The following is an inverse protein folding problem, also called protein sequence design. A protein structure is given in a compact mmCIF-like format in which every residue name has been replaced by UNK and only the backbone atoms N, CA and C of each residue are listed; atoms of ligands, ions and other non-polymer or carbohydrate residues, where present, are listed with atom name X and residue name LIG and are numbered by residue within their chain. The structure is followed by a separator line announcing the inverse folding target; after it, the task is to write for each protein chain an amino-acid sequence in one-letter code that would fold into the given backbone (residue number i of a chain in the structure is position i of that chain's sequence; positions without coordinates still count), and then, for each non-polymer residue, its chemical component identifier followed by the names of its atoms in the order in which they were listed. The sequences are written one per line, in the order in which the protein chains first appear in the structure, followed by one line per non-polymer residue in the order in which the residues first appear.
data_IF_835120279760
#
_entry.id   IF_835120279760
#
_cell.length_a   1.000
_cell.length_b   1.000
_cell.length_c   1.000
_cell.angle_alpha   90.00
_cell.angle_beta   90.00
_cell.angle_gamma   90.00
#
_symmetry.space_group_name_H-M   'P 1'
#
loop_
_entity.id
_entity.type
_entity.pdbx_description
1 polymer ?
#
# COMPACT_ATOMS: atom_id res chain seq x y z
N UNK A 1 76.84 -15.92 -68.12
CA UNK A 1 76.67 -16.86 -67.41
C UNK A 1 76.32 -16.04 -66.33
N UNK A 2 76.62 -14.86 -65.92
CA UNK A 2 76.24 -13.88 -64.84
C UNK A 2 74.96 -13.22 -64.94
N UNK A 3 74.19 -13.18 -66.42
CA UNK A 3 72.98 -12.65 -66.26
C UNK A 3 71.23 -14.01 -66.12
N UNK A 4 71.67 -15.04 -66.58
CA UNK A 4 71.14 -16.30 -66.16
C UNK A 4 70.97 -16.34 -64.55
N UNK A 5 71.88 -16.26 -63.94
CA UNK A 5 71.40 -16.56 -62.34
C UNK A 5 70.63 -15.21 -62.06
N UNK A 6 70.91 -13.98 -62.13
CA UNK A 6 70.09 -12.78 -61.88
C UNK A 6 68.84 -12.60 -62.32
N UNK A 7 68.40 -13.50 -62.92
CA UNK A 7 67.08 -13.42 -63.81
C UNK A 7 66.35 -14.75 -62.88
N UNK A 8 66.86 -15.57 -62.26
CA UNK A 8 66.43 -16.96 -61.38
C UNK A 8 66.21 -16.41 -59.95
N UNK A 9 67.10 -15.57 -60.05
CA UNK A 9 67.29 -14.98 -58.54
C UNK A 9 65.72 -13.43 -58.33
N UNK A 10 65.48 -13.02 -59.36
CA UNK A 10 64.63 -12.22 -59.62
C UNK A 10 63.22 -13.21 -59.03
N UNK A 11 63.42 -14.13 -60.50
CA UNK A 11 62.27 -15.05 -60.22
C UNK A 11 61.74 -15.74 -58.94
N UNK A 12 62.85 -16.10 -58.68
CA UNK A 12 62.50 -16.80 -56.94
C UNK A 12 62.21 -15.91 -55.84
N UNK A 13 62.20 -14.89 -55.80
CA UNK A 13 62.13 -13.52 -54.81
C UNK A 13 60.69 -13.33 -55.28
N UNK A 14 59.98 -12.80 -56.33
CA UNK A 14 58.91 -12.99 -56.59
C UNK A 14 57.98 -14.23 -56.03
N UNK A 15 57.84 -15.26 -56.74
CA UNK A 15 57.04 -16.30 -56.13
C UNK A 15 57.29 -16.31 -54.38
N UNK A 16 58.16 -16.09 -53.89
CA UNK A 16 58.44 -16.12 -52.75
C UNK A 16 57.72 -14.98 -51.76
N UNK A 17 57.65 -14.15 -52.69
CA UNK A 17 57.08 -12.78 -52.24
C UNK A 17 55.12 -13.23 -52.33
N UNK A 18 54.84 -13.53 -53.23
CA UNK A 18 53.45 -13.64 -53.78
C UNK A 18 52.96 -15.01 -52.68
N UNK A 19 53.45 -15.93 -52.82
CA UNK A 19 53.71 -17.19 -51.42
C UNK A 19 53.18 -16.46 -50.11
N UNK A 20 54.03 -15.59 -49.49
CA UNK A 20 54.39 -14.62 -48.39
C UNK A 20 52.67 -13.69 -48.13
N UNK A 21 52.62 -12.80 -49.29
CA UNK A 21 51.08 -12.42 -49.59
C UNK A 21 50.06 -13.16 -49.55
N UNK A 22 50.22 -14.64 -50.28
CA UNK A 22 49.00 -15.36 -50.23
C UNK A 22 48.63 -16.24 -49.04
N UNK A 23 50.06 -16.53 -48.13
CA UNK A 23 49.59 -17.17 -46.36
C UNK A 23 49.43 -16.13 -45.99
N UNK A 24 49.93 -14.72 -45.85
CA UNK A 24 49.36 -13.58 -45.18
C UNK A 24 47.86 -13.77 -44.85
N UNK A 25 47.21 -13.46 -46.29
CA UNK A 25 46.06 -13.16 -46.82
C UNK A 25 44.80 -14.48 -46.01
N UNK A 26 45.88 -15.50 -46.57
CA UNK A 26 44.50 -16.78 -45.60
C UNK A 26 44.72 -16.64 -44.09
N UNK A 27 46.01 -16.46 -43.55
CA UNK A 27 46.20 -16.47 -42.01
C UNK A 27 44.93 -14.93 -41.51
N UNK A 28 45.24 -13.42 -42.03
CA UNK A 28 43.85 -12.80 -42.06
C UNK A 28 42.89 -13.50 -41.68
N UNK A 29 42.38 -14.15 -42.92
CA UNK A 29 40.72 -14.74 -43.20
C UNK A 29 40.73 -15.44 -41.90
N UNK A 30 41.00 -17.05 -41.71
CA UNK A 30 41.18 -17.68 -40.77
C UNK A 30 41.15 -17.15 -39.26
N UNK A 31 41.67 -15.98 -39.03
CA UNK A 31 41.96 -15.21 -37.78
C UNK A 31 39.79 -14.44 -37.90
N UNK A 32 40.27 -14.08 -39.00
CA UNK A 32 38.38 -12.96 -39.20
C UNK A 32 37.34 -14.65 -38.83
N UNK A 33 37.44 -15.25 -39.76
CA UNK A 33 36.73 -16.81 -39.43
C UNK A 33 36.42 -17.25 -37.89
N UNK A 34 37.31 -17.34 -36.95
CA UNK A 34 37.50 -17.81 -35.77
C UNK A 34 36.85 -16.86 -35.10
N UNK A 35 37.55 -15.48 -34.88
CA UNK A 35 36.56 -14.41 -34.59
C UNK A 35 35.38 -14.56 -34.30
N UNK A 36 34.62 -14.39 -35.69
CA UNK A 36 33.54 -14.49 -36.50
C UNK A 36 32.62 -15.50 -35.19
N UNK A 37 32.98 -16.75 -35.16
CA UNK A 37 32.83 -17.76 -34.78
C UNK A 37 32.33 -17.78 -33.44
N UNK A 38 33.81 -16.76 -32.61
CA UNK A 38 33.30 -16.96 -31.20
C UNK A 38 32.32 -15.78 -31.07
N UNK A 39 32.28 -14.67 -31.79
CA UNK A 39 30.82 -14.11 -31.37
C UNK A 39 29.71 -14.32 -32.07
N UNK A 40 29.66 -15.22 -32.82
CA UNK A 40 28.13 -15.75 -33.12
C UNK A 40 27.60 -16.70 -31.76
N UNK A 41 28.67 -17.88 -31.40
CA UNK A 41 28.53 -18.65 -30.01
C UNK A 41 28.48 -17.81 -28.89
N UNK A 42 28.74 -16.65 -28.82
CA UNK A 42 28.89 -15.93 -27.54
C UNK A 42 27.19 -15.41 -28.09
N UNK A 43 26.69 -14.51 -29.12
CA UNK A 43 25.49 -14.01 -29.14
C UNK A 43 24.30 -15.02 -28.71
N UNK A 44 24.84 -16.05 -29.54
CA UNK A 44 23.43 -16.95 -29.74
C UNK A 44 23.27 -17.69 -28.50
N UNK A 45 24.25 -17.69 -27.70
CA UNK A 45 24.03 -18.22 -26.23
C UNK A 45 23.34 -17.51 -25.32
N UNK A 46 24.43 -16.09 -25.33
CA UNK A 46 23.46 -15.74 -24.56
C UNK A 46 22.32 -15.22 -24.71
N UNK A 47 21.41 -14.85 -25.98
CA UNK A 47 20.52 -14.90 -26.46
C UNK A 47 19.54 -16.25 -26.09
N UNK A 48 20.12 -17.17 -26.01
CA UNK A 48 19.22 -18.31 -25.35
C UNK A 48 19.25 -18.47 -24.06
N UNK A 49 19.76 -17.56 -23.45
CA UNK A 49 20.19 -17.71 -21.72
C UNK A 49 19.67 -16.75 -21.09
N UNK A 50 19.38 -15.72 -22.18
CA UNK A 50 18.62 -14.38 -21.50
C UNK A 50 17.05 -14.10 -21.80
N UNK A 51 16.82 -14.86 -22.78
CA UNK A 51 15.11 -14.69 -23.10
C UNK A 51 14.38 -14.99 -21.67
N UNK A 52 14.70 -16.08 -20.87
CA UNK A 52 14.07 -16.29 -19.80
C UNK A 52 13.96 -14.93 -18.61
N UNK A 53 15.22 -13.75 -18.77
CA UNK A 53 15.25 -13.14 -18.20
C UNK A 53 14.32 -11.68 -18.61
N UNK A 54 13.74 -11.90 -19.39
CA UNK A 54 12.92 -11.32 -19.74
C UNK A 54 11.55 -11.27 -19.25
N UNK A 55 10.62 -10.75 -18.28
CA UNK A 55 9.74 -10.69 -17.62
C UNK A 55 8.57 -10.90 -18.36
N UNK A 56 8.17 -11.88 -18.23
CA UNK A 56 6.45 -12.02 -19.26
C UNK A 56 5.29 -10.68 -18.64
N UNK A 57 5.70 -10.33 -19.46
CA UNK A 57 4.31 -8.67 -19.05
C UNK A 57 3.23 -9.30 -19.71
N UNK A 58 2.69 -9.72 -18.07
CA UNK A 58 1.12 -9.76 -17.97
C UNK A 58 0.61 -8.28 -18.43
N UNK A 59 0.34 -8.25 -19.14
CA UNK A 59 -0.68 -6.67 -19.34
C UNK A 59 -2.08 -6.68 -19.06
N UNK A 60 -1.98 -7.12 -17.76
CA UNK A 60 -3.23 -7.11 -16.73
C UNK A 60 -4.14 -6.02 -16.75
N UNK A 61 -5.47 -5.48 -17.70
CA UNK A 61 -6.19 -4.50 -17.41
C UNK A 61 -7.47 -4.58 -16.28
N UNK A 62 -7.64 -3.80 -15.88
CA UNK A 62 -8.73 -3.78 -14.56
C UNK A 62 -10.39 -4.51 -15.34
N UNK A 63 -10.67 -4.95 -14.84
CA UNK A 63 -12.06 -6.14 -15.32
C UNK A 63 -12.07 -7.14 -16.41
N UNK A 64 -10.68 -7.36 -16.36
CA UNK A 64 -10.40 -8.99 -17.10
C UNK A 64 -10.61 -9.76 -16.02
N UNK A 65 -10.74 -10.95 -16.81
CA UNK A 65 -10.48 -12.54 -16.50
C UNK A 65 -9.59 -13.00 -16.02
N UNK A 66 -8.66 -13.09 -15.09
CA UNK A 66 -7.55 -13.91 -14.92
C UNK A 66 -7.54 -14.93 -15.44
N UNK A 67 -6.55 -15.62 -16.36
CA UNK A 67 -6.27 -16.72 -17.29
C UNK A 67 -5.40 -18.10 -16.72
N UNK A 68 -4.51 -17.45 -15.55
CA UNK A 68 -3.98 -18.31 -14.60
C UNK A 68 -3.62 -17.65 -12.99
N UNK A 69 -3.17 -18.61 -12.58
CA UNK A 69 -2.90 -18.02 -11.26
C UNK A 69 -2.14 -16.87 -10.67
N UNK A 70 -1.15 -16.10 -10.32
CA UNK A 70 -0.97 -14.80 -10.19
C UNK A 70 0.19 -15.28 -9.16
N UNK A 71 0.92 -15.97 -8.93
CA UNK A 71 1.89 -15.96 -7.47
C UNK A 71 2.77 -15.18 -7.12
N UNK A 72 2.85 -14.64 -6.12
CA UNK A 72 4.22 -14.01 -5.13
C UNK A 72 5.54 -14.62 -5.62
N UNK A 73 6.36 -13.38 -6.35
CA UNK A 73 7.64 -14.04 -6.79
C UNK A 73 8.76 -14.15 -5.28
N UNK A 74 8.33 -13.33 -4.34
CA UNK A 74 9.07 -13.21 -3.19
C UNK A 74 8.11 -12.87 -1.79
N UNK A 75 8.62 -12.35 -0.52
CA UNK A 75 8.40 -12.01 0.56
C UNK A 75 7.93 -10.35 0.38
N UNK A 76 6.58 -9.86 0.63
CA UNK A 76 6.53 -8.56 0.16
C UNK A 76 5.92 -8.02 1.37
N UNK A 77 6.12 -6.97 1.84
CA UNK A 77 5.42 -6.25 2.76
C UNK A 77 5.13 -4.94 1.57
N UNK A 78 3.52 -4.43 2.04
CA UNK A 78 3.32 -3.12 1.68
C UNK A 78 1.85 -2.64 2.74
N UNK A 79 1.50 -1.31 2.64
CA UNK A 79 0.65 -0.48 3.61
C UNK A 79 -0.78 -1.18 2.54
N UNK A 80 -1.34 -1.15 3.16
CA UNK A 80 -2.95 -1.74 2.91
C UNK A 80 -3.29 -0.30 3.10
N UNK A 81 -3.56 0.56 1.86
CA UNK A 81 -4.54 1.75 2.23
C UNK A 81 -5.75 1.52 2.29
N UNK A 82 -6.20 0.38 1.97
CA UNK A 82 -7.74 0.39 2.76
C UNK A 82 -8.42 0.27 3.63
N UNK A 83 -7.46 -0.86 4.19
CA UNK A 83 -7.80 -0.91 5.94
C UNK A 83 -7.16 0.22 6.89
N UNK A 84 -5.78 0.88 6.49
CA UNK A 84 -5.46 2.11 7.11
C UNK A 84 -6.67 3.15 7.17
N UNK A 85 -6.83 3.34 5.77
CA UNK A 85 -8.03 4.78 5.79
C UNK A 85 -9.58 4.26 6.57
N UNK A 86 -9.67 3.06 6.36
CA UNK A 86 -11.16 2.40 7.11
C UNK A 86 -10.55 2.23 9.03
N UNK A 87 -9.77 2.22 9.27
CA UNK A 87 -8.94 2.50 10.77
C UNK A 87 -8.49 3.88 11.17
N UNK A 88 -8.33 4.85 10.18
CA UNK A 88 -8.62 6.28 10.41
C UNK A 88 -9.98 6.96 10.60
N UNK A 89 -10.69 6.68 9.77
CA UNK A 89 -11.91 7.16 9.72
C UNK A 89 -12.56 6.44 11.20
N UNK A 90 -12.70 4.92 11.61
CA UNK A 90 -12.96 4.43 12.87
C UNK A 90 -12.49 5.92 13.56
N UNK A 91 -11.08 5.89 13.92
CA UNK A 91 -10.50 7.02 14.84
C UNK A 91 -11.51 8.19 14.92
N UNK A 92 -11.35 8.56 13.93
CA UNK A 92 -11.82 9.64 13.71
C UNK A 92 -13.64 9.94 14.53
N UNK A 93 -14.18 8.94 13.87
CA UNK A 93 -15.67 8.58 14.05
C UNK A 93 -15.86 8.39 15.98
N UNK A 94 -14.60 7.93 16.53
CA UNK A 94 -14.60 7.92 17.51
C UNK A 94 -14.29 9.05 19.11
N UNK A 95 -13.85 10.01 18.28
CA UNK A 95 -13.97 11.03 18.80
C UNK A 95 -14.93 12.04 19.38
N UNK A 96 -15.25 11.79 20.63
CA UNK A 96 -16.41 12.72 21.20
C UNK A 96 -16.24 14.32 20.86
N UNK A 97 -17.12 14.79 20.33
CA UNK A 97 -17.48 16.18 20.54
C UNK A 97 -16.99 17.08 21.65
N UNK A 98 -16.39 18.10 21.51
CA UNK A 98 -16.00 19.17 22.79
C UNK A 98 -17.02 20.30 22.28
N UNK A 99 -17.32 20.80 23.87
CA UNK A 99 -18.20 21.86 23.75
C UNK A 99 -17.59 22.93 25.04
N UNK A 100 -17.78 23.90 25.46
CA UNK A 100 -17.48 25.18 25.64
C UNK A 100 -19.05 25.75 26.65
N UNK A 101 -18.65 26.35 27.23
CA UNK A 101 -19.45 26.89 28.42
C UNK A 101 -19.94 28.31 27.69
N UNK A 102 -20.90 28.37 27.14
CA UNK A 102 -21.72 29.57 26.76
C UNK A 102 -21.67 30.97 27.95
N UNK A 103 -20.73 31.58 28.47
CA UNK A 103 -21.09 32.27 29.90
C UNK A 103 -22.06 33.14 29.51
N UNK A 104 -22.05 33.81 28.03
CA UNK A 104 -23.19 34.72 27.58
C UNK A 104 -24.00 34.52 27.70
N UNK A 105 -24.88 33.11 27.02
CA UNK A 105 -26.01 32.97 27.91
C UNK A 105 -26.56 33.05 29.18
N UNK A 106 -25.47 32.77 30.29
CA UNK A 106 -25.55 32.45 31.17
C UNK A 106 -25.84 34.13 31.91
N UNK A 107 -24.90 34.89 31.79
CA UNK A 107 -25.17 36.08 32.08
C UNK A 107 -26.74 37.23 31.67
N UNK A 108 -27.07 36.42 30.03
CA UNK A 108 -27.97 37.05 29.66
C UNK A 108 -29.43 36.71 30.26
N UNK A 109 -29.40 35.43 30.64
CA UNK A 109 -30.66 34.62 31.17
C UNK A 109 -30.46 35.26 32.94
N UNK A 110 -29.58 35.91 33.25
CA UNK A 110 -29.84 36.65 34.82
C UNK A 110 -29.73 37.78 34.40
N UNK A 111 -29.51 38.62 33.84
CA UNK A 111 -30.17 40.55 32.95
C UNK A 111 -31.31 39.85 32.94
N UNK A 112 -31.94 38.95 32.06
CA UNK A 112 -33.41 38.71 31.82
C UNK A 112 -34.25 38.38 33.09
N UNK A 113 -34.36 37.46 34.10
CA UNK A 113 -34.67 37.67 35.55
C UNK A 113 -34.78 38.73 36.11
N UNK A 114 -33.52 39.18 35.90
CA UNK A 114 -33.33 41.07 37.25
C UNK A 114 -34.13 41.75 36.49
N UNK A 115 -33.97 42.04 35.11
CA UNK A 115 -35.41 42.54 34.13
C UNK A 115 -36.84 42.84 34.36
N UNK A 116 -37.33 41.49 34.56
CA UNK A 116 -38.54 41.09 34.74
C UNK A 116 -39.34 41.00 36.43
N UNK A 117 -38.23 41.13 36.94
CA UNK A 117 -38.54 41.53 38.67
C UNK A 117 -38.23 42.71 38.76
N UNK A 118 -37.85 43.23 38.23
CA UNK A 118 -37.71 45.16 38.14
C UNK A 118 -39.13 45.69 37.33
N UNK A 119 -39.53 45.22 36.51
CA UNK A 119 -40.62 45.71 35.67
C UNK A 119 -41.99 45.24 36.37
N UNK A 120 -41.76 43.98 37.41
CA UNK A 120 -43.10 43.85 38.16
C UNK A 120 -43.08 44.71 39.53
N UNK A 121 -41.92 45.29 40.04
CA UNK A 121 -41.49 46.43 41.01
C UNK A 121 -42.47 47.21 40.39
N UNK A 122 -41.59 47.67 39.33
CA UNK A 122 -42.22 48.78 38.78
C UNK A 122 -44.06 48.89 38.32
N UNK A 123 -44.53 47.73 38.46
CA UNK A 123 -46.10 47.75 37.80
C UNK A 123 -46.24 47.69 39.38
N UNK A 124 -46.30 47.01 40.20
CA UNK A 124 -46.96 47.13 41.42
C UNK A 124 -46.46 48.61 41.83
N UNK A 125 -45.84 49.19 42.00
CA UNK A 125 -45.64 50.34 42.58
C UNK A 125 -46.46 51.79 41.82
N UNK A 126 -46.81 51.55 40.75
CA UNK A 126 -47.71 52.53 39.66
C UNK A 126 -48.95 51.90 40.26
N UNK A 127 -49.81 50.44 40.54
CA UNK A 127 -51.11 50.03 41.48
C UNK A 127 -51.08 50.68 42.19
N UNK A 128 -50.11 51.05 42.94
CA UNK A 128 -50.11 51.76 44.67
C UNK A 128 -50.04 53.52 44.46
N UNK A 129 -49.73 53.47 43.41
CA UNK A 129 -49.53 55.02 43.71
C UNK A 129 -51.22 56.02 42.69
N UNK A 130 -52.05 54.94 41.97
CA UNK A 130 -53.08 55.20 41.51
C UNK A 130 -54.39 55.02 42.25
N UNK A 131 -53.75 54.23 43.97
CA UNK A 131 -55.10 54.28 44.87
C UNK A 131 -54.82 54.93 45.73
N UNK A 132 -53.80 55.69 45.99
CA UNK A 132 -53.67 57.45 46.74
C UNK A 132 -54.57 58.19 46.24
N UNK A 133 -55.24 58.54 44.94
CA UNK A 133 -55.48 59.69 44.71
C UNK A 133 -57.42 59.66 45.01
N UNK A 134 -57.60 58.33 45.91
CA UNK A 134 -59.22 58.81 45.67
C UNK A 134 -59.33 58.86 47.56
N UNK A 135 -59.66 59.97 47.59
CA UNK A 135 -60.20 60.11 49.12
C UNK A 135 -61.99 60.33 49.14
N UNK A 136 -62.16 59.47 49.59
CA UNK A 136 -63.36 58.86 49.89
C UNK A 136 -63.27 57.70 51.06
N UNK A 137 -63.58 57.88 52.36
CA UNK A 137 -63.42 56.73 53.39
C UNK A 137 -64.11 55.30 53.02
N UNK A 138 -63.64 54.42 52.52
CA UNK A 138 -64.19 53.06 52.53
C UNK A 138 -62.84 52.44 53.05
N UNK A 139 -63.64 51.32 53.69
CA UNK A 139 -62.79 50.28 54.22
C UNK A 139 -61.83 49.66 54.17
N UNK A 140 -60.55 49.48 54.45
CA UNK A 140 -59.30 48.89 54.02
C UNK A 140 -58.48 47.51 53.55
N UNK A 141 -60.08 47.32 53.32
CA UNK A 141 -59.85 45.81 52.72
C UNK A 141 -60.71 45.02 51.10
N UNK A 142 -61.26 46.81 50.25
CA UNK A 142 -61.34 45.73 48.59
C UNK A 142 -61.16 46.86 47.50
N UNK A 143 -59.81 46.72 47.14
CA UNK A 143 -59.36 46.90 46.09
C UNK A 143 -58.39 45.73 45.49
N UNK A 144 -59.12 44.92 45.73
CA UNK A 144 -58.21 43.35 44.74
C UNK A 144 -58.18 43.75 43.78
N UNK A 145 -57.22 44.19 42.50
CA UNK A 145 -57.01 44.67 41.14
C UNK A 145 -58.07 43.29 40.65
N UNK A 146 -59.20 43.22 39.84
CA UNK A 146 -59.75 42.39 38.82
C UNK A 146 -58.75 41.19 38.31
N UNK A 147 -59.00 40.10 38.07
CA UNK A 147 -57.89 39.15 37.76
C UNK A 147 -57.91 39.79 36.21
N UNK A 148 -58.88 40.30 35.49
CA UNK A 148 -58.76 40.91 34.26
C UNK A 148 -57.57 41.83 34.18
N UNK A 149 -57.34 43.24 35.16
CA UNK A 149 -56.67 44.11 35.23
C UNK A 149 -55.55 43.59 35.57
N UNK A 150 -54.86 42.14 36.16
CA UNK A 150 -53.95 41.33 36.19
C UNK A 150 -53.02 40.69 35.32
N UNK A 151 -54.15 40.08 34.63
CA UNK A 151 -53.98 39.10 33.19
C UNK A 151 -53.67 40.45 32.09
N UNK A 152 -54.25 42.18 31.90
CA UNK A 152 -53.74 42.45 31.15
C UNK A 152 -51.79 43.33 31.99
N UNK A 153 -51.59 43.43 33.12
CA UNK A 153 -50.35 44.15 32.88
C UNK A 153 -49.66 42.95 33.00
N UNK A 154 -49.91 41.93 32.91
CA UNK A 154 -49.11 40.54 32.61
C UNK A 154 -49.02 40.44 31.42
N UNK A 155 -49.61 40.29 30.47
CA UNK A 155 -49.24 40.54 29.07
C UNK A 155 -48.52 41.69 28.43
N UNK A 156 -48.80 42.88 29.02
CA UNK A 156 -47.85 44.32 28.67
C UNK A 156 -46.42 43.82 29.21
N UNK A 157 -46.18 43.26 30.40
CA UNK A 157 -44.72 42.68 31.02
C UNK A 157 -44.03 41.35 29.65
N UNK A 158 -45.09 40.93 29.27
CA UNK A 158 -44.28 40.10 28.30
C UNK A 158 -44.16 40.48 26.67
N UNK A 159 -45.15 41.33 26.59
CA UNK A 159 -45.05 42.23 25.25
C UNK A 159 -43.47 43.13 25.45
N UNK A 160 -43.17 43.97 26.54
CA UNK A 160 -42.18 44.98 26.94
C UNK A 160 -40.93 43.94 26.51
N UNK A 161 -41.20 43.02 27.42
CA UNK A 161 -39.46 41.93 26.99
C UNK A 161 -39.53 41.29 26.22
N UNK A 162 -40.64 40.82 25.38
CA UNK A 162 -40.50 39.96 24.45
C UNK A 162 -40.70 38.35 25.34
N UNK A 163 -40.96 38.06 26.15
CA UNK A 163 -41.06 37.12 27.05
C UNK A 163 -42.39 36.29 26.38
N UNK A 164 -42.38 34.53 26.77
CA UNK A 164 -43.84 34.06 26.78
C UNK A 164 -43.98 33.23 27.98
N UNK A 165 -43.78 33.78 29.10
CA UNK A 165 -44.56 33.36 30.67
C UNK A 165 -45.88 33.11 31.03
N UNK A 166 -46.12 32.48 31.30
CA UNK A 166 -47.86 32.15 31.54
C UNK A 166 -48.17 33.41 32.22
N UNK A 167 -49.38 34.35 32.06
CA UNK A 167 -50.05 35.57 32.49
C UNK A 167 -50.60 34.99 33.74
N UNK A 168 -50.64 34.24 34.12
CA UNK A 168 -51.46 33.98 35.57
C UNK A 168 -50.31 33.63 36.86
N UNK A 169 -48.78 33.55 36.26
CA UNK A 169 -47.69 33.63 36.70
C UNK A 169 -46.62 34.92 37.41
N UNK A 170 -47.16 35.69 36.15
CA UNK A 170 -46.82 36.82 36.34
C UNK A 170 -47.63 37.64 37.26
N UNK A 171 -49.09 37.40 37.11
CA UNK A 171 -50.28 37.83 38.12
C UNK A 171 -49.92 37.70 39.28
N UNK A 172 -49.62 36.36 39.66
CA UNK A 172 -49.23 35.16 40.84
C UNK A 172 -48.41 36.24 41.52
N UNK A 173 -47.21 36.96 40.81
CA UNK A 173 -45.99 37.92 41.13
C UNK A 173 -46.63 38.73 41.83
N UNK A 174 -47.58 40.08 41.11
CA UNK A 174 -47.58 41.43 41.35
C UNK A 174 -48.71 41.37 42.85
N UNK A 175 -49.23 40.09 42.95
CA UNK A 175 -49.87 40.14 43.92
C UNK A 175 -48.64 39.58 45.42
N UNK A 176 -47.65 39.51 44.95
CA UNK A 176 -46.33 38.73 46.12
C UNK A 176 -46.20 40.18 46.99
N UNK A 177 -45.50 40.35 48.25
CA UNK A 177 -44.61 41.04 49.09
C UNK A 177 -43.29 41.08 48.50
N UNK A 178 -43.19 42.47 48.10
CA UNK A 178 -41.48 42.43 48.20
C UNK A 178 -40.21 42.04 48.49
N UNK A 179 -40.56 41.22 50.05
CA UNK A 179 -39.81 39.83 50.58
C UNK A 179 -39.85 38.89 49.57
N UNK A 180 -40.78 38.43 49.50
CA UNK A 180 -41.07 36.97 48.83
C UNK A 180 -40.49 36.91 47.39
N UNK A 181 -40.85 38.21 46.71
CA UNK A 181 -40.40 39.08 45.50
C UNK A 181 -39.20 38.31 45.16
N UNK A 182 -38.39 39.24 46.06
CA UNK A 182 -36.34 38.93 45.74
C UNK A 182 -36.22 37.89 46.29
N UNK A 183 -37.32 37.15 47.02
CA UNK A 183 -36.45 35.57 47.16
C UNK A 183 -36.79 34.69 46.27
N UNK A 184 -37.69 34.88 45.94
CA UNK A 184 -38.21 34.51 44.25
C UNK A 184 -37.07 34.41 43.22
N UNK A 185 -36.46 35.43 42.88
CA UNK A 185 -35.45 36.30 42.47
C UNK A 185 -34.25 35.45 42.51
N UNK A 186 -33.60 35.74 43.62
CA UNK A 186 -32.53 35.10 44.53
C UNK A 186 -32.36 33.29 44.16
N UNK A 187 -33.56 33.00 44.07
CA UNK A 187 -34.24 31.29 43.82
C UNK A 187 -33.71 30.60 42.58
N UNK A 188 -34.54 31.92 42.49
CA UNK A 188 -34.76 31.53 40.49
C UNK A 188 -32.86 31.75 39.73
N UNK A 189 -32.15 32.63 40.43
CA UNK A 189 -30.76 33.09 39.80
C UNK A 189 -29.78 32.06 40.15
N UNK A 190 -29.66 31.22 41.41
CA UNK A 190 -28.56 30.43 41.94
C UNK A 190 -28.97 29.37 41.71
N UNK A 191 -30.13 29.32 40.92
CA UNK A 191 -30.87 27.74 40.65
C UNK A 191 -30.46 27.39 39.22
N UNK A 192 -30.39 28.36 38.43
CA UNK A 192 -30.38 28.82 37.02
C UNK A 192 -28.90 28.77 37.06
N UNK A 193 -28.17 29.26 37.71
CA UNK A 193 -26.73 29.30 37.54
C UNK A 193 -25.94 28.41 37.33
N UNK A 194 -26.35 27.41 39.05
CA UNK A 194 -25.87 26.38 39.09
C UNK A 194 -26.02 25.52 38.07
N UNK A 195 -27.27 25.13 37.04
CA UNK A 195 -27.88 24.19 36.27
C UNK A 195 -27.26 24.59 35.13
N UNK A 196 -26.91 25.73 34.84
CA UNK A 196 -26.61 25.71 33.80
C UNK A 196 -24.89 25.84 33.33
N UNK A 197 -24.18 26.49 35.02
CA UNK A 197 -22.75 25.97 35.00
C UNK A 197 -22.42 24.40 34.75
N UNK A 198 -23.21 23.95 35.24
CA UNK A 198 -23.19 22.18 34.91
C UNK A 198 -23.35 21.74 33.26
N UNK A 199 -23.58 22.70 32.75
CA UNK A 199 -23.72 22.42 31.00
C UNK A 199 -24.51 22.08 30.87
N UNK A 200 -25.61 22.51 29.64
CA UNK A 200 -26.95 21.93 29.36
C UNK A 200 -26.65 22.27 27.43
N UNK A 201 -26.78 21.07 27.14
CA UNK A 201 -26.46 21.12 25.57
C UNK A 201 -28.09 21.15 25.53
N UNK A 202 -28.29 21.82 23.82
CA UNK A 202 -29.61 21.75 23.33
C UNK A 202 -30.53 20.53 23.47
N UNK A 203 -30.26 19.55 23.00
CA UNK A 203 -30.56 18.53 23.08
C UNK A 203 -30.97 18.11 24.47
N UNK A 204 -30.60 18.36 25.34
CA UNK A 204 -31.03 18.13 26.86
C UNK A 204 -31.97 19.28 27.59
N UNK A 205 -32.23 20.60 27.10
CA UNK A 205 -32.84 21.51 27.58
C UNK A 205 -33.87 20.95 28.77
N UNK A 206 -34.95 19.92 27.70
CA UNK A 206 -36.35 19.42 28.58
C UNK A 206 -35.53 18.66 29.71
N UNK A 207 -34.83 17.94 29.65
CA UNK A 207 -34.22 17.60 30.83
C UNK A 207 -33.62 18.76 31.91
N UNK A 208 -32.97 19.18 31.38
CA UNK A 208 -32.51 20.49 32.44
C UNK A 208 -33.40 21.12 33.02
N UNK A 209 -34.81 21.77 32.27
CA UNK A 209 -35.96 21.81 32.88
C UNK A 209 -36.60 21.54 34.20
N UNK A 210 -36.70 20.11 34.25
CA UNK A 210 -36.79 19.35 35.07
C UNK A 210 -36.20 18.87 36.03
N UNK A 211 -34.85 18.80 35.90
CA UNK A 211 -33.51 19.42 36.85
C UNK A 211 -33.83 20.27 37.84
N UNK A 212 -34.26 21.44 36.93
CA UNK A 212 -34.59 23.04 37.42
C UNK A 212 -35.54 23.07 38.65
N UNK A 213 -36.95 22.17 37.53
CA UNK A 213 -37.97 22.63 39.07
C UNK A 213 -37.91 21.55 40.40
N UNK A 214 -36.74 20.42 40.47
CA UNK A 214 -36.49 19.76 41.47
C UNK A 214 -35.71 20.86 42.33
N UNK A 215 -33.98 21.24 41.86
CA UNK A 215 -34.32 22.03 42.62
C UNK A 215 -34.68 23.56 42.97
N UNK A 216 -35.11 23.99 42.23
CA UNK A 216 -36.18 25.01 42.98
C UNK A 216 -37.35 24.64 43.97
N UNK A 217 -37.72 23.62 44.44
CA UNK A 217 -38.23 22.74 44.72
C UNK A 217 -37.73 22.68 46.26
N UNK A 218 -36.28 22.33 45.77
CA UNK A 218 -35.74 22.15 47.46
C UNK A 218 -34.73 23.12 47.97
N UNK A 219 -35.33 24.06 47.66
CA UNK A 219 -34.53 25.35 48.24
C UNK A 219 -35.67 26.00 48.78
N UNK A 220 -36.86 26.48 48.39
CA UNK A 220 -38.03 26.84 48.55
C UNK A 220 -38.82 26.33 49.95
N UNK A 221 -38.72 27.25 50.50
CA UNK A 221 -39.73 27.41 51.80
C UNK A 221 -40.95 27.25 51.54
N UNK A 222 -41.62 27.63 50.57
CA UNK A 222 -42.68 27.92 50.22
C UNK A 222 -43.49 27.01 49.14
N UNK A 223 -44.32 26.03 48.89
CA UNK A 223 -44.62 25.22 47.56
C UNK A 223 -45.27 26.48 46.69
N UNK A 224 -46.28 27.48 47.04
CA UNK A 224 -46.66 28.28 46.17
C UNK A 224 -45.53 28.92 45.51
N UNK A 225 -44.76 29.73 46.29
CA UNK A 225 -43.44 30.47 45.94
C UNK A 225 -42.59 29.84 44.82
N UNK A 226 -42.41 28.31 45.21
CA UNK A 226 -41.58 27.09 44.44
C UNK A 226 -41.86 26.74 42.55
N UNK A 227 -43.57 26.73 42.59
CA UNK A 227 -44.54 26.61 41.46
C UNK A 227 -44.20 27.98 40.29
N UNK A 228 -44.48 29.46 40.88
CA UNK A 228 -44.10 30.56 40.41
C UNK A 228 -42.54 30.20 39.70
N UNK A 229 -41.76 30.20 40.70
CA UNK A 229 -40.52 30.26 40.72
C UNK A 229 -39.94 29.12 39.53
N UNK A 230 -40.34 27.89 39.57
CA UNK A 230 -40.46 27.08 38.50
C UNK A 230 -40.28 27.20 36.97
N UNK A 231 -41.75 27.76 36.95
CA UNK A 231 -42.59 28.46 35.79
C UNK A 231 -41.75 29.36 35.23
N UNK A 232 -41.36 30.45 35.73
CA UNK A 232 -40.19 31.49 35.26
C UNK A 232 -38.91 31.25 34.88
N UNK A 233 -38.23 30.02 35.44
CA UNK A 233 -37.04 29.93 35.56
C UNK A 233 -37.17 29.02 34.25
N UNK A 234 -37.89 27.77 34.00
CA UNK A 234 -37.99 26.80 32.90
C UNK A 234 -38.41 27.75 31.47
N UNK A 235 -39.34 29.03 31.68
CA UNK A 235 -39.34 29.66 30.25
C UNK A 235 -38.20 30.48 30.06
N UNK A 236 -37.65 31.04 31.09
CA UNK A 236 -36.03 31.63 30.50
C UNK A 236 -35.16 31.10 30.33
N UNK A 237 -34.75 28.77 30.28
CA UNK A 237 -33.52 28.69 30.43
C UNK A 237 -33.26 27.91 29.07
N UNK A 238 -32.00 28.73 28.97
CA UNK A 238 -31.11 28.74 27.94
C UNK A 238 -30.22 27.46 27.78
N UNK A 239 -29.93 26.74 26.68
CA UNK A 239 -28.63 25.90 26.67
C UNK A 239 -27.04 26.67 26.91
N UNK A 240 -26.65 26.17 27.52
CA UNK A 240 -25.41 26.47 28.33
C UNK A 240 -23.73 25.79 27.58
N UNK A 241 -24.29 24.98 27.19
CA UNK A 241 -23.02 24.42 25.74
C UNK A 241 -23.35 24.39 25.04
N UNK A 242 -21.86 25.23 24.00
CA UNK A 242 -22.12 24.88 22.35
C UNK A 242 -21.08 24.43 21.77
N UNK A 243 -21.56 23.76 20.62
CA UNK A 243 -19.88 22.91 19.94
C UNK A 243 -18.82 23.20 19.84
N UNK A 244 -17.95 23.23 20.23
CA UNK A 244 -16.27 23.62 19.78
C UNK A 244 -16.03 23.19 18.81
N UNK A 245 -16.71 23.10 17.41
CA UNK A 245 -16.20 22.33 15.81
C UNK A 245 -14.52 22.58 15.85
N UNK A 246 -13.80 23.60 16.17
CA UNK A 246 -12.49 23.80 16.14
C UNK A 246 -11.76 22.39 16.78
N UNK A 247 -12.32 22.38 17.99
CA UNK A 247 -11.43 21.18 18.94
C UNK A 247 -11.74 19.96 18.71
N UNK A 248 -12.71 19.86 18.10
CA UNK A 248 -13.12 18.80 17.78
C UNK A 248 -13.15 18.08 16.75
N UNK A 249 -12.22 19.18 15.55
CA UNK A 249 -11.77 19.07 14.58
C UNK A 249 -10.74 18.61 14.54
N UNK A 250 -9.68 19.11 15.77
CA UNK A 250 -8.27 19.22 15.66
C UNK A 250 -8.39 17.95 16.40
N UNK A 251 -8.87 17.39 17.53
CA UNK A 251 -8.67 16.29 17.99
C UNK A 251 -9.18 14.62 17.10
N UNK A 252 -9.87 15.07 16.29
CA UNK A 252 -10.35 13.85 15.19
C UNK A 252 -8.74 13.80 14.48
N UNK A 253 -8.68 15.08 13.62
CA UNK A 253 -7.07 14.65 13.12
C UNK A 253 -5.96 14.51 13.69
N UNK A 254 -5.72 14.80 14.94
CA UNK A 254 -4.79 13.99 15.92
C UNK A 254 -4.85 12.52 16.21
N UNK A 255 -6.32 12.25 16.01
CA UNK A 255 -7.13 10.74 16.23
C UNK A 255 -6.22 9.74 15.63
N UNK A 256 -6.54 10.54 13.73
CA UNK A 256 -5.98 9.58 12.64
C UNK A 256 -4.37 9.86 12.46
N UNK A 257 -3.99 11.35 12.54
CA UNK A 257 -2.48 10.83 12.61
C UNK A 257 -1.67 9.77 13.55
N UNK A 258 -2.78 9.49 14.46
CA UNK A 258 -2.09 8.48 15.62
C UNK A 258 -2.10 7.12 15.00
N UNK A 259 -2.99 6.38 14.13
CA UNK A 259 -3.50 5.64 13.34
C UNK A 259 -2.45 5.13 12.51
N UNK A 260 -1.43 4.22 12.98
CA UNK A 260 -0.15 3.56 12.06
C UNK A 260 -0.99 3.06 11.13
N UNK A 261 0.06 2.65 10.13
CA UNK A 261 -0.36 2.59 8.56
C UNK A 261 -0.41 0.95 9.17
N UNK A 262 -1.65 0.28 8.11
CA UNK A 262 -1.55 -1.63 8.35
C UNK A 262 -1.01 -1.94 7.18
N UNK A 263 0.32 -2.48 7.91
CA UNK A 263 1.07 -3.67 6.88
C UNK A 263 0.57 -5.22 6.23
N UNK A 264 0.21 -5.25 5.25
CA UNK A 264 0.40 -7.11 5.29
C UNK A 264 1.21 -7.31 4.58
N UNK A 265 1.57 -8.64 4.88
CA UNK A 265 2.77 -9.63 4.27
C UNK A 265 1.57 -10.52 3.60
N UNK A 266 2.79 -10.41 1.82
CA UNK A 266 2.59 -11.65 1.11
C UNK A 266 3.67 -12.40 1.02
N UNK A 267 3.43 -13.61 1.10
CA UNK A 267 4.16 -14.58 1.32
C UNK A 267 5.24 -15.43 -0.10
N UNK A 268 6.25 -15.46 -0.24
CA UNK A 268 6.42 -16.05 -1.68
C UNK A 268 5.61 -17.21 -2.05
N UNK A 269 4.75 -17.65 -3.36
CA UNK A 269 4.14 -18.52 -3.56
C UNK A 269 2.43 -18.59 -3.18
N UNK A 270 2.12 -17.28 -2.79
CA UNK A 270 1.12 -17.04 -2.04
C UNK A 270 0.17 -16.75 -3.57
N UNK A 271 -0.85 -16.81 -3.79
CA UNK A 271 -1.85 -16.33 -4.76
C UNK A 271 -2.40 -15.20 -4.56
N UNK A 272 -2.48 -14.48 -5.61
CA UNK A 272 -2.73 -12.90 -5.31
C UNK A 272 -4.04 -12.97 -6.90
N UNK A 273 -3.78 -13.71 -7.06
CA UNK A 273 -5.12 -13.58 -8.17
C UNK A 273 -5.58 -15.08 -8.47
N UNK A 274 -6.77 -15.39 -8.25
CA UNK A 274 -6.86 -16.68 -8.80
C UNK A 274 -7.40 -16.81 -10.20
N UNK A 275 -6.97 -18.23 -11.28
CA UNK A 275 -7.94 -17.95 -12.48
C UNK A 275 -9.02 -18.03 -12.11
N UNK A 276 -9.84 -17.38 -13.52
CA UNK A 276 -11.30 -17.47 -12.99
C UNK A 276 -11.71 -15.61 -11.71
N UNK A 277 -10.79 -15.46 -10.98
CA UNK A 277 -11.23 -14.02 -10.94
C UNK A 277 -11.60 -12.96 -11.69
N UNK A 278 -12.34 -12.19 -11.26
CA UNK A 278 -12.25 -10.74 -12.29
C UNK A 278 -11.30 -9.88 -11.44
N UNK A 279 -10.40 -9.59 -11.72
CA UNK A 279 -8.78 -8.55 -11.57
C UNK A 279 -9.82 -6.29 -11.40
N UNK A 280 -9.63 -6.80 -9.69
CA UNK A 280 -10.25 -5.56 -9.20
C UNK A 280 -9.09 -4.32 -9.15
N UNK A 281 -9.64 -3.08 -8.61
CA UNK A 281 -8.46 -2.05 -8.98
C UNK A 281 -7.45 -2.58 -7.57
N UNK A 282 -8.14 -3.13 -6.34
CA UNK A 282 -7.00 -3.50 -5.64
C UNK A 282 -6.09 -4.63 -6.06
N UNK A 283 -6.14 -5.36 -6.49
CA UNK A 283 -5.38 -6.10 -6.93
C UNK A 283 -4.43 -5.90 -7.81
N UNK A 284 -4.71 -4.76 -9.05
CA UNK A 284 -3.96 -4.00 -9.63
C UNK A 284 -2.57 -2.76 -8.76
N UNK A 285 -3.26 -2.48 -8.00
CA UNK A 285 -2.43 -1.42 -6.74
C UNK A 285 -1.42 -2.75 -6.08
N UNK A 286 -1.98 -4.10 -5.81
CA UNK A 286 -1.28 -4.90 -5.10
C UNK A 286 0.06 -5.64 -5.80
N UNK A 287 -0.29 -5.74 -7.67
CA UNK A 287 0.68 -6.09 -8.43
C UNK A 287 1.40 -4.27 -8.78
N UNK A 288 1.31 -3.75 -8.51
CA UNK A 288 2.23 -2.18 -8.96
C UNK A 288 3.13 -2.12 -7.93
N UNK A 289 2.60 -2.43 -6.57
CA UNK A 289 3.41 -1.95 -4.95
C UNK A 289 4.52 -3.16 -5.42
N UNK A 290 4.27 -4.71 -5.50
CA UNK A 290 5.09 -5.58 -5.86
C UNK A 290 6.22 -5.46 -7.32
N UNK A 291 5.57 -4.45 -8.30
CA UNK A 291 6.39 -3.74 -8.97
C UNK A 291 6.19 -4.99 -10.55
N UNK A 292 5.21 -5.86 -10.60
CA UNK A 292 4.85 -6.93 -11.21
C UNK A 292 4.18 -6.60 -12.49
N UNK A 293 3.75 -5.11 -13.01
CA UNK A 293 3.30 -4.48 -13.85
C UNK A 293 4.40 -4.12 -14.91
N UNK A 294 5.53 -3.51 -13.88
CA UNK A 294 6.48 -3.42 -14.98
C UNK A 294 7.72 -3.56 -14.21
N UNK A 295 8.17 -4.90 -14.46
CA UNK A 295 9.07 -5.59 -14.41
C UNK A 295 10.50 -5.13 -14.88
N UNK A 296 11.28 -4.52 -14.19
CA UNK A 296 12.62 -3.49 -14.62
C UNK A 296 13.52 -4.41 -15.04
N UNK A 297 13.88 -4.66 -16.46
CA UNK A 297 14.90 -5.38 -16.70
C UNK A 297 16.82 -5.42 -15.90
N UNK A 298 17.04 -6.02 -14.91
CA UNK A 298 17.71 -5.94 -14.94
C UNK A 298 18.62 -6.14 -15.66
N UNK A 299 19.81 -4.97 -16.08
CA UNK A 299 20.48 -4.95 -16.82
C UNK A 299 21.88 -5.89 -16.53
N UNK A 300 22.20 -5.60 -15.02
CA UNK A 300 23.57 -6.49 -14.21
C UNK A 300 23.02 -7.74 -14.50
N UNK A 301 22.36 -8.54 -14.46
CA UNK A 301 21.76 -9.95 -14.82
C UNK A 301 22.46 -10.41 -16.34
N UNK A 302 22.06 -9.68 -17.10
CA UNK A 302 22.42 -9.63 -18.74
C UNK A 302 23.75 -9.51 -18.62
N UNK A 303 24.23 -8.53 -18.22
CA UNK A 303 25.97 -8.10 -18.43
C UNK A 303 26.64 -9.17 -17.75
N UNK A 304 26.15 -9.86 -17.00
CA UNK A 304 26.70 -10.98 -15.63
C UNK A 304 26.82 -12.60 -16.64
N UNK A 305 25.66 -12.78 -17.35
CA UNK A 305 25.04 -13.91 -18.13
C UNK A 305 26.68 -13.41 -18.97
N UNK A 306 26.64 -12.56 -20.21
CA UNK A 306 27.63 -12.17 -20.83
C UNK A 306 28.96 -12.40 -20.57
N UNK A 307 29.54 -11.96 -19.29
CA UNK A 307 30.90 -12.20 -19.08
C UNK A 307 31.06 -13.49 -19.04
N UNK A 308 30.06 -14.30 -17.89
CA UNK A 308 30.52 -15.22 -17.94
C UNK A 308 30.81 -16.73 -18.94
N UNK A 309 29.68 -16.61 -20.35
CA UNK A 309 29.25 -16.99 -21.28
C UNK A 309 30.91 -16.40 -21.80
N UNK A 310 31.11 -15.52 -22.11
CA UNK A 310 32.47 -15.23 -23.04
C UNK A 310 33.56 -16.10 -22.39
N UNK A 311 34.06 -16.01 -20.98
CA UNK A 311 35.20 -16.70 -19.82
C UNK A 311 34.93 -18.16 -20.16
N UNK A 312 33.66 -18.74 -20.40
CA UNK A 312 33.77 -19.99 -20.73
C UNK A 312 34.04 -20.52 -22.20
N UNK A 313 33.53 -19.56 -23.12
CA UNK A 313 33.97 -19.69 -24.33
C UNK A 313 35.42 -19.71 -24.90
N UNK A 314 35.61 -18.63 -24.60
CA UNK A 314 37.41 -18.06 -24.30
C UNK A 314 38.36 -19.52 -23.40
N UNK A 315 37.52 -19.76 -22.42
CA UNK A 315 38.43 -21.20 -21.83
C UNK A 315 38.34 -22.36 -22.93
N UNK A 316 37.48 -22.56 -23.65
CA UNK A 316 37.55 -23.71 -24.84
C UNK A 316 38.40 -23.11 -25.87
N UNK A 317 38.66 -21.70 -26.73
CA UNK A 317 38.87 -21.45 -27.70
C UNK A 317 40.46 -21.74 -26.83
N UNK A 318 40.80 -21.20 -26.08
CA UNK A 318 42.43 -21.05 -25.70
C UNK A 318 42.64 -22.60 -25.14
N UNK A 319 42.18 -23.27 -24.83
CA UNK A 319 42.25 -24.92 -24.29
C UNK A 319 42.33 -25.54 -26.14
N UNK A 320 41.85 -25.28 -27.18
CA UNK A 320 41.66 -26.01 -28.50
C UNK A 320 43.31 -25.30 -28.95
N UNK A 321 43.54 -24.28 -28.77
CA UNK A 321 44.79 -23.94 -29.71
C UNK A 321 45.90 -24.01 -29.22
N UNK A 322 45.66 -24.40 -27.57
CA UNK A 322 47.49 -25.19 -26.75
C UNK A 322 47.51 -25.96 -27.06
N UNK A 323 46.00 -27.22 -26.47
CA UNK A 323 46.12 -28.50 -26.40
C UNK A 323 46.14 -29.61 -28.05
N UNK A 324 44.97 -29.18 -28.89
CA UNK A 324 44.15 -29.47 -30.08
C UNK A 324 44.63 -28.07 -31.11
N UNK A 325 46.15 -28.01 -31.81
CA UNK A 325 45.74 -26.99 -32.90
C UNK A 325 45.40 -27.38 -33.64
N UNK A 326 45.40 -28.71 -34.20
CA UNK A 326 44.46 -29.48 -35.33
C UNK A 326 43.22 -29.41 -35.21
N UNK A 327 42.44 -29.36 -34.15
CA UNK A 327 41.31 -29.01 -34.28
C UNK A 327 40.81 -27.56 -34.41
N UNK A 328 41.56 -26.48 -33.85
CA UNK A 328 41.28 -24.98 -33.51
C UNK A 328 41.42 -24.58 -34.98
N UNK A 329 42.58 -25.17 -35.72
CA UNK A 329 42.92 -24.65 -37.00
C UNK A 329 42.03 -25.13 -38.57
N UNK A 330 41.30 -25.93 -37.85
CA UNK A 330 39.84 -26.50 -38.59
C UNK A 330 38.84 -26.11 -38.55
N UNK A 331 38.65 -24.92 -38.86
CA UNK A 331 37.21 -24.59 -39.22
C UNK A 331 35.84 -25.10 -39.03
N UNK A 332 35.95 -26.10 -40.41
CA UNK A 332 34.50 -26.99 -40.12
C UNK A 332 34.42 -27.50 -38.59
N UNK A 333 35.67 -28.04 -38.21
CA UNK A 333 35.52 -28.44 -36.61
C UNK A 333 35.20 -27.45 -35.68
N UNK A 334 35.67 -26.71 -35.52
CA UNK A 334 35.10 -25.28 -34.39
C UNK A 334 33.39 -25.28 -34.89
N UNK A 335 33.09 -25.11 -36.14
CA UNK A 335 32.01 -24.80 -36.58
C UNK A 335 30.56 -26.08 -35.76
N UNK A 336 31.38 -27.20 -36.28
CA UNK A 336 30.69 -28.27 -35.74
C UNK A 336 30.00 -28.37 -33.88
N UNK A 337 31.53 -27.84 -33.47
CA UNK A 337 31.19 -28.18 -31.87
C UNK A 337 30.90 -27.05 -31.49
N UNK A 338 30.34 -25.62 -32.24
CA UNK A 338 29.41 -24.60 -31.77
C UNK A 338 28.33 -24.84 -31.84
N UNK A 339 28.03 -25.76 -33.39
CA UNK A 339 26.08 -26.33 -33.50
C UNK A 339 26.22 -27.24 -32.59
N UNK A 340 26.67 -28.17 -31.99
CA UNK A 340 26.79 -29.02 -30.98
C UNK A 340 26.51 -28.35 -30.25
N UNK A 341 27.67 -27.29 -29.37
CA UNK A 341 26.78 -26.22 -28.19
C UNK A 341 25.41 -26.18 -27.88
N UNK A 342 25.17 -25.31 -29.18
CA UNK A 342 24.00 -24.25 -29.19
C UNK A 342 22.90 -25.05 -29.33
N UNK A 343 22.72 -26.34 -30.30
CA UNK A 343 22.07 -27.27 -29.55
C UNK A 343 21.71 -28.16 -28.62
N UNK A 344 22.67 -28.08 -27.80
CA UNK A 344 22.29 -28.70 -26.71
C UNK A 344 21.86 -28.03 -25.40
N UNK A 345 22.36 -26.75 -25.61
CA UNK A 345 21.85 -25.78 -24.39
C UNK A 345 20.41 -25.36 -24.83
N UNK A 346 20.22 -25.45 -25.79
CA UNK A 346 18.74 -25.27 -26.55
C UNK A 346 17.75 -26.75 -26.19
N UNK A 347 18.10 -27.25 -26.20
CA UNK A 347 17.23 -28.74 -25.98
C UNK A 347 17.21 -28.32 -24.46
N UNK A 348 18.56 -28.27 -23.50
CA UNK A 348 18.47 -27.90 -22.46
C UNK A 348 17.53 -26.94 -21.66
N UNK A 349 16.97 -25.94 -22.34
CA UNK A 349 16.45 -24.81 -22.06
C UNK A 349 14.93 -25.25 -22.15
N UNK A 350 15.06 -26.48 -23.19
CA UNK A 350 13.24 -27.06 -23.69
C UNK A 350 12.68 -27.99 -22.43
N UNK A 351 14.18 -29.07 -22.18
CA UNK A 351 13.71 -29.68 -21.57
C UNK A 351 14.12 -29.05 -19.55
N UNK A 352 14.50 -28.17 -19.79
CA UNK A 352 14.30 -27.21 -18.14
C UNK A 352 12.69 -27.24 -17.78
N UNK A 353 11.74 -26.72 -18.67
CA UNK A 353 10.35 -26.70 -18.58
C UNK A 353 9.64 -27.60 -18.16
N UNK A 354 10.22 -28.99 -18.10
CA UNK A 354 9.78 -30.29 -17.69
C UNK A 354 10.73 -30.16 -16.11
N UNK A 355 11.98 -30.32 -16.04
CA UNK A 355 12.77 -30.73 -14.74
C UNK A 355 13.95 -30.75 -15.55
N UNK A 356 14.48 -29.73 -14.55
CA UNK A 356 15.97 -29.33 -14.77
C UNK A 356 17.22 -30.92 -14.59
N UNK A 357 16.26 -32.02 -13.80
CA UNK A 357 17.38 -33.50 -14.53
C UNK A 357 17.08 -34.00 -15.44
N UNK A 358 16.31 -33.43 -16.59
CA UNK A 358 15.84 -34.11 -17.67
C UNK A 358 16.49 -33.54 -18.71
N UNK A 359 17.91 -32.54 -18.63
CA UNK A 359 18.89 -31.76 -19.24
C UNK A 359 19.73 -33.24 -20.22
N UNK A 360 19.70 -32.94 -21.28
CA UNK A 360 20.67 -33.90 -22.16
C UNK A 360 22.09 -33.67 -22.54
N UNK A 361 22.23 -33.38 -21.29
CA UNK A 361 24.01 -32.95 -21.21
C UNK A 361 25.03 -34.07 -21.21
N UNK A 362 24.53 -35.59 -20.96
CA UNK A 362 25.15 -36.82 -20.95
C UNK A 362 25.05 -37.72 -22.33
N UNK A 363 24.22 -36.50 -23.43
CA UNK A 363 24.16 -36.89 -24.69
C UNK A 363 24.73 -36.23 -25.41
N UNK A 364 24.74 -34.87 -25.22
CA UNK A 364 26.11 -33.84 -25.92
C UNK A 364 27.45 -34.51 -25.41
N UNK A 365 27.47 -34.82 -24.28
CA UNK A 365 28.78 -35.56 -23.63
C UNK A 365 29.28 -36.41 -24.80
N UNK A 366 28.49 -37.79 -24.92
CA UNK A 366 28.54 -38.62 -25.53
C UNK A 366 28.83 -38.37 -26.95
N UNK A 367 28.46 -37.22 -27.48
CA UNK A 367 28.23 -36.67 -29.12
C UNK A 367 29.63 -35.94 -29.34
N UNK A 368 30.27 -35.21 -28.73
CA UNK A 368 30.94 -34.80 -28.51
C UNK A 368 32.83 -35.70 -28.12
N UNK A 369 32.42 -37.04 -27.36
CA UNK A 369 33.00 -37.82 -27.05
C UNK A 369 33.42 -38.65 -28.63
N UNK A 370 32.64 -38.89 -29.27
CA UNK A 370 32.38 -39.26 -30.80
C UNK A 370 32.85 -39.19 -31.87
N UNK A 371 32.24 -37.49 -31.52
CA UNK A 371 32.92 -37.16 -33.13
C UNK A 371 34.39 -35.84 -32.93
N UNK A 372 34.86 -35.91 -31.62
CA UNK A 372 36.22 -35.06 -31.72
C UNK A 372 37.01 -36.06 -30.65
N UNK A 373 37.04 -35.87 -29.46
CA UNK A 373 37.92 -36.93 -28.48
C UNK A 373 37.48 -36.65 -26.93
N UNK A 374 37.74 -37.80 -26.52
CA UNK A 374 36.90 -37.65 -25.50
C UNK A 374 37.43 -36.69 -23.81
N UNK A 375 38.74 -36.29 -24.19
CA UNK A 375 39.38 -35.35 -23.62
C UNK A 375 38.51 -33.32 -23.39
N UNK A 376 38.49 -33.44 -24.69
CA UNK A 376 37.63 -32.44 -25.43
C UNK A 376 36.37 -32.35 -25.04
N UNK A 377 35.98 -33.54 -24.86
CA UNK A 377 34.52 -34.08 -24.58
C UNK A 377 33.90 -33.32 -22.81
N UNK A 378 34.90 -33.90 -22.02
CA UNK A 378 35.07 -33.50 -20.39
C UNK A 378 35.26 -32.33 -20.07
N UNK A 379 35.86 -30.97 -21.28
CA UNK A 379 36.00 -29.88 -21.05
C UNK A 379 34.60 -29.36 -21.29
N UNK A 380 34.37 -29.79 -22.26
CA UNK A 380 32.97 -29.08 -22.78
C UNK A 380 31.36 -29.45 -21.94
N UNK A 381 31.51 -30.82 -21.23
CA UNK A 381 30.77 -31.10 -20.83
C UNK A 381 30.70 -30.15 -19.37
N UNK A 382 32.07 -30.32 -18.62
CA UNK A 382 32.22 -28.69 -17.03
C UNK A 382 31.64 -27.60 -17.96
N UNK A 383 31.50 -27.09 -19.12
CA UNK A 383 31.63 -25.86 -19.40
C UNK A 383 29.91 -25.91 -19.88
N UNK A 384 29.35 -26.14 -20.17
CA UNK A 384 27.97 -26.69 -20.57
C UNK A 384 27.30 -27.23 -19.37
N UNK A 385 27.61 -27.79 -18.67
CA UNK A 385 27.08 -28.01 -17.03
C UNK A 385 26.81 -26.83 -16.75
N UNK A 386 28.23 -25.68 -16.37
CA UNK A 386 28.07 -24.71 -15.54
C UNK A 386 27.07 -23.58 -16.42
N UNK A 387 27.25 -23.46 -17.95
CA UNK A 387 26.21 -22.57 -18.96
C UNK A 387 24.33 -22.49 -18.09
N UNK A 388 24.32 -24.01 -17.92
CA UNK A 388 23.21 -24.48 -18.05
C UNK A 388 22.66 -23.99 -16.17
N UNK A 389 23.60 -23.58 -15.47
CA UNK A 389 23.57 -23.26 -14.10
C UNK A 389 22.73 -22.13 -14.04
N UNK A 390 22.60 -21.47 -15.67
CA UNK A 390 22.16 -20.18 -15.59
C UNK A 390 20.61 -20.11 -15.80
N UNK A 391 20.16 -21.36 -16.10
CA UNK A 391 18.85 -21.45 -16.39
C UNK A 391 17.81 -21.34 -15.69
N UNK A 392 17.07 -20.73 -16.03
CA UNK A 392 15.98 -20.54 -14.74
C UNK A 392 15.35 -22.05 -13.74
N UNK A 393 15.83 -22.21 -12.45
CA UNK A 393 15.30 -23.59 -12.01
C UNK A 393 17.02 -24.34 -12.04
N UNK A 394 17.88 -23.95 -12.79
CA UNK A 394 19.60 -24.22 -12.29
C UNK A 394 20.40 -23.75 -10.86
N UNK A 395 19.74 -24.50 -10.12
CA UNK A 395 20.81 -25.12 -8.69
C UNK A 395 22.16 -25.58 -9.28
N UNK A 396 22.79 -25.33 -8.30
CA UNK A 396 24.19 -26.09 -8.06
C UNK A 396 23.98 -27.55 -8.26
N UNK A 397 22.67 -28.54 -7.59
CA UNK A 397 22.62 -29.34 -7.75
C UNK A 397 22.42 -30.12 -9.25
N UNK A 398 22.00 -29.21 -10.02
CA UNK A 398 21.61 -29.76 -11.35
C UNK A 398 23.11 -30.10 -12.05
N UNK A 399 23.97 -28.59 -11.66
CA UNK A 399 25.23 -28.61 -12.45
C UNK A 399 25.60 -29.91 -12.32
N UNK A 400 25.95 -30.07 -10.55
CA UNK A 400 26.70 -31.54 -10.46
C UNK A 400 26.01 -32.91 -10.75
N UNK A 401 24.84 -32.85 -10.97
CA UNK A 401 24.36 -34.26 -11.80
C UNK A 401 24.76 -33.94 -13.14
N UNK A 402 24.72 -32.92 -13.84
CA UNK A 402 25.05 -32.96 -14.60
C UNK A 402 26.60 -33.44 -15.82
N UNK A 403 27.53 -32.69 -14.83
CA UNK A 403 29.17 -33.11 -14.83
C UNK A 403 29.14 -34.54 -14.69
N UNK A 404 28.74 -34.90 -13.82
CA UNK A 404 28.31 -36.63 -13.42
C UNK A 404 27.78 -37.45 -14.39
N UNK A 405 26.82 -37.26 -14.81
CA UNK A 405 26.19 -38.15 -16.23
C UNK A 405 26.43 -37.93 -17.35
N UNK A 406 27.53 -36.70 -17.52
CA UNK A 406 27.72 -36.50 -18.59
C UNK A 406 29.36 -37.06 -18.52
N UNK A 407 30.00 -37.09 -17.69
CA UNK A 407 31.43 -37.81 -18.04
C UNK A 407 31.18 -39.29 -17.23
N UNK A 408 29.89 -39.90 -16.84
CA UNK A 408 29.68 -41.47 -17.14
C UNK A 408 29.34 -41.46 -18.33
N UNK A 409 28.63 -40.83 -18.97
CA UNK A 409 28.49 -41.00 -20.60
C UNK A 409 29.47 -40.83 -21.50
N UNK A 410 30.83 -39.73 -21.41
CA UNK A 410 32.21 -39.97 -21.79
C UNK A 410 32.52 -41.67 -21.78
N UNK A 411 32.57 -41.94 -20.11
CA UNK A 411 33.74 -42.99 -19.95
C UNK A 411 32.67 -44.61 -20.58
N UNK A 412 31.46 -44.49 -20.53
CA UNK A 412 30.51 -45.66 -20.64
C UNK A 412 30.94 -46.00 -22.16
N UNK A 413 31.68 -44.70 -23.21
CA UNK A 413 31.72 -45.05 -24.25
C UNK A 413 32.85 -45.68 -25.06
N UNK A 414 33.95 -45.37 -23.83
CA UNK A 414 35.37 -45.93 -24.14
C UNK A 414 35.29 -47.22 -24.97
N UNK A 415 34.40 -48.11 -24.21
CA UNK A 415 34.56 -49.55 -24.48
C UNK A 415 33.66 -49.73 -25.91
N UNK A 416 32.76 -48.90 -26.38
CA UNK A 416 32.37 -49.05 -27.68
C UNK A 416 33.04 -49.82 -28.94
N UNK A 417 33.01 -51.00 -29.08
CA UNK A 417 32.51 -51.31 -30.89
C UNK A 417 31.67 -51.63 -31.25
N UNK A 418 30.22 -51.99 -30.82
CA UNK A 418 29.16 -52.66 -31.26
C UNK A 418 27.97 -51.45 -30.76
N UNK A 419 27.00 -51.77 -31.73
CA UNK A 419 25.82 -50.94 -31.87
C UNK A 419 24.87 -51.05 -30.65
N UNK A 420 24.96 -52.20 -30.04
CA UNK A 420 23.92 -52.42 -28.76
C UNK A 420 24.57 -51.93 -27.28
N UNK A 421 25.35 -50.81 -27.66
CA UNK A 421 25.99 -50.10 -26.25
C UNK A 421 25.33 -48.85 -26.44
N UNK A 422 24.78 -48.53 -27.37
CA UNK A 422 23.91 -46.85 -26.77
C UNK A 422 22.97 -46.95 -26.27
N UNK A 423 22.47 -48.46 -26.28
CA UNK A 423 21.08 -48.37 -25.34
C UNK A 423 21.30 -48.34 -23.85
N UNK A 424 22.46 -49.37 -23.60
CA UNK A 424 23.02 -49.33 -22.39
C UNK A 424 23.74 -48.36 -21.40
N UNK A 425 23.83 -47.30 -22.38
CA UNK A 425 24.73 -46.09 -22.08
C UNK A 425 23.46 -45.35 -21.78
N UNK A 426 22.09 -44.79 -22.40
CA UNK A 426 21.01 -44.71 -21.76
C UNK A 426 20.37 -45.23 -20.53
N UNK A 427 20.67 -46.68 -20.17
CA UNK A 427 20.01 -46.84 -19.19
C UNK A 427 21.09 -46.99 -17.90
N UNK A 428 21.99 -46.11 -18.19
CA UNK A 428 22.98 -45.99 -16.90
C UNK A 428 22.95 -44.39 -16.84
N UNK A 429 22.84 -43.83 -17.70
CA UNK A 429 22.43 -42.38 -17.75
C UNK A 429 21.27 -42.04 -16.75
N UNK A 430 20.17 -42.77 -17.32
CA UNK A 430 19.08 -42.56 -16.28
C UNK A 430 18.68 -43.34 -15.13
N UNK A 431 19.64 -44.08 -14.66
CA UNK A 431 19.79 -43.92 -13.38
C UNK A 431 20.64 -43.41 -12.56
N UNK A 432 21.25 -42.55 -13.54
CA UNK A 432 22.35 -41.42 -12.79
C UNK A 432 21.63 -39.89 -12.90
N UNK A 433 20.92 -39.83 -13.63
CA UNK A 433 19.93 -38.44 -13.30
C UNK A 433 18.68 -38.54 -12.34
#
# INVERSE_FOLDING_TARGET
MKLYEKWNKWKSRDKISGKNMQKKKLIDKNIIQKISIFFVLLTTITLVLSINFFPDKILLKESQICTKDILSPGDFEFVDVEATQNLREKAAKSIKEVYDLNLANIENVEKQIDNLFSKIKEYQEKANESSKDTTSPITENDRRLTDNELNKMANEINEDLGLSISEKVIAGCLQLDNLSLEKIRVDIKSSMRKIMEQGIKEDDLENAKKQLIREISEISLDHHDALIASEIATSLLLPSLFLNEEDTEKRRQEAIASVDDVIRTIRKGQIIIRKGEVISSEDIAILNALGLKNPKINFFNIVGIIMIAAICILVVFLYLNYFYPEIYENVNKLILLGIIAIFVVLLAKIASQASGYLMPIASASMLIAISLNPNIAILLTVILSLLIGFIPGGGINYILVSVISGIVAIYSIRKITQRSSLTRAGLIIAGVN
#
